data_IF_135100200432
#
_entry.id   IF_135100200432
#
_cell.length_a   1.000
_cell.length_b   1.000
_cell.length_c   1.000
_cell.angle_alpha   90.00
_cell.angle_beta   90.00
_cell.angle_gamma   90.00
#
_symmetry.space_group_name_H-M   'P 1'
#
loop_
_entity.id
_entity.type
_entity.pdbx_description
1 polymer ?
#
# COMPACT_ATOMS: atom_id res chain seq x y z
N UNK A 1 -0.40 9.43 -4.85
CA UNK A 1 0.55 9.14 -5.77
C UNK A 1 0.59 9.40 -7.35
N UNK A 2 1.53 9.72 -7.54
CA UNK A 2 2.33 10.39 -8.80
C UNK A 2 3.25 9.20 -9.44
N UNK A 3 3.39 8.96 -11.04
CA UNK A 3 4.55 8.59 -11.87
C UNK A 3 5.22 8.92 -12.72
N UNK A 4 5.82 9.50 -13.14
CA UNK A 4 7.09 10.06 -13.51
C UNK A 4 8.07 9.42 -14.68
N UNK A 5 8.24 9.93 -15.46
CA UNK A 5 9.55 9.54 -16.49
C UNK A 5 10.76 9.62 -15.63
N UNK A 6 11.43 9.12 -15.91
CA UNK A 6 12.77 8.94 -15.02
C UNK A 6 13.80 9.79 -16.22
N UNK A 7 13.30 9.84 -17.74
CA UNK A 7 14.15 10.27 -18.35
C UNK A 7 14.17 12.05 -18.38
N UNK A 8 12.59 12.01 -18.91
CA UNK A 8 12.11 13.58 -18.60
C UNK A 8 11.54 14.20 -17.44
N UNK A 9 11.41 13.30 -16.37
CA UNK A 9 10.40 13.94 -15.06
C UNK A 9 8.63 14.15 -15.49
N UNK A 10 8.16 13.77 -16.44
CA UNK A 10 6.98 14.13 -16.99
C UNK A 10 5.96 13.19 -16.37
N UNK A 11 5.25 14.10 -15.74
CA UNK A 11 3.96 13.33 -14.95
C UNK A 11 3.34 12.57 -16.26
N UNK A 12 3.49 11.30 -16.08
CA UNK A 12 2.38 9.92 -16.56
C UNK A 12 0.85 9.90 -16.03
N UNK A 13 1.12 9.51 -14.80
CA UNK A 13 -0.81 9.69 -14.28
C UNK A 13 -0.45 10.10 -12.84
N UNK A 14 -1.53 10.26 -12.57
CA UNK A 14 -1.80 10.32 -10.53
C UNK A 14 -2.92 9.54 -10.09
N UNK A 15 -2.65 9.06 -9.38
CA UNK A 15 -4.11 8.61 -8.84
C UNK A 15 -3.62 8.77 -6.79
N UNK A 16 -4.75 8.65 -5.87
CA UNK A 16 -5.46 9.00 -4.53
C UNK A 16 -5.96 7.78 -4.28
N UNK A 17 -6.14 6.86 -5.14
CA UNK A 17 -6.55 5.23 -4.87
C UNK A 17 -5.79 4.50 -3.81
N UNK A 18 -4.47 4.79 -3.62
CA UNK A 18 -3.75 3.91 -2.50
C UNK A 18 -4.28 4.44 -0.95
N UNK A 19 -4.77 5.45 -1.10
CA UNK A 19 -5.00 6.10 0.36
C UNK A 19 -5.97 6.32 0.42
N UNK A 20 -7.19 7.85 0.07
CA UNK A 20 -8.08 7.79 0.71
C UNK A 20 -9.53 8.16 -0.55
N UNK A 21 -8.65 7.88 -1.90
CA UNK A 21 -9.52 7.82 -3.20
C UNK A 21 -9.49 9.61 -3.36
N UNK A 22 -9.19 10.47 -2.44
CA UNK A 22 -9.02 11.59 -3.09
C UNK A 22 -7.80 12.76 -2.61
N UNK A 23 -7.61 13.58 -2.85
CA UNK A 23 -6.19 14.45 -2.55
C UNK A 23 -6.66 15.05 -1.35
N UNK A 24 -5.40 14.58 -0.23
CA UNK A 24 -5.47 14.91 1.14
C UNK A 24 -3.90 16.06 1.36
N UNK A 25 -4.16 16.93 2.47
CA UNK A 25 -3.04 17.63 2.82
C UNK A 25 -1.88 16.80 3.32
N UNK A 26 -1.97 15.34 3.52
CA UNK A 26 -1.47 14.39 4.52
C UNK A 26 -1.74 12.81 3.86
N UNK A 27 -0.93 12.33 3.34
CA UNK A 27 -1.19 10.83 3.05
C UNK A 27 -0.18 10.18 2.71
N UNK A 28 -0.05 8.59 2.91
CA UNK A 28 1.39 7.99 2.32
C UNK A 28 1.07 6.45 2.61
N UNK A 29 1.92 5.81 2.26
CA UNK A 29 2.19 4.70 1.64
C UNK A 29 3.25 3.96 1.69
N UNK A 30 3.57 3.20 1.82
CA UNK A 30 4.58 2.37 1.23
C UNK A 30 4.80 1.47 0.30
N UNK A 31 5.64 1.89 -0.72
CA UNK A 31 5.79 0.70 -1.94
C UNK A 31 6.49 -0.12 -1.98
N UNK A 32 6.64 -1.32 -2.37
CA UNK A 32 7.59 -2.15 -2.36
C UNK A 32 7.41 -2.82 -3.57
N UNK A 33 8.32 -2.85 -4.71
CA UNK A 33 8.45 -3.56 -6.13
C UNK A 33 8.12 -5.03 -5.72
N UNK A 34 7.78 -5.79 -6.47
CA UNK A 34 7.97 -7.53 -6.73
C UNK A 34 7.65 -8.46 -7.79
N UNK A 35 8.82 -7.97 -8.69
CA UNK A 35 8.52 -8.31 -10.10
C UNK A 35 7.43 -7.15 -10.85
N UNK A 36 6.61 -8.05 -11.66
CA UNK A 36 5.76 -6.95 -12.44
C UNK A 36 4.48 -6.28 -11.27
N UNK A 37 4.47 -6.61 -10.26
CA UNK A 37 3.75 -6.28 -9.06
C UNK A 37 3.99 -5.00 -8.21
N UNK A 38 3.69 -4.10 -7.77
CA UNK A 38 3.93 -3.89 -6.49
C UNK A 38 2.97 -4.08 -5.45
N UNK A 39 3.27 -4.23 -3.98
CA UNK A 39 2.79 -4.52 -2.70
C UNK A 39 3.06 -2.94 -2.41
N UNK A 40 1.51 -2.24 -2.00
CA UNK A 40 1.46 -0.89 -1.83
C UNK A 40 0.83 -1.05 -0.29
N UNK A 41 1.31 -0.16 1.33
CA UNK A 41 0.85 -0.56 2.04
C UNK A 41 -0.07 0.75 2.97
N UNK A 42 -0.84 1.01 2.77
CA UNK A 42 -1.22 2.49 3.14
C UNK A 42 -1.28 3.03 4.49
N UNK A 43 -1.13 3.84 4.79
CA UNK A 43 -1.51 4.72 6.34
C UNK A 43 -2.92 4.34 7.02
N UNK A 44 -3.90 3.67 6.03
CA UNK A 44 -5.10 3.30 6.92
C UNK A 44 -5.11 1.73 6.80
N UNK A 45 -3.95 0.76 7.05
CA UNK A 45 -3.42 -0.50 6.85
C UNK A 45 -4.43 -1.77 6.07
N UNK A 46 -4.44 -0.87 4.96
CA UNK A 46 -4.74 -1.30 3.87
C UNK A 46 -3.66 -1.93 3.06
N UNK A 47 -3.06 -3.17 2.77
CA UNK A 47 -2.62 -4.09 1.46
C UNK A 47 -3.08 -4.21 0.06
N UNK A 48 -2.67 -3.25 -0.80
CA UNK A 48 -2.53 -3.20 -2.22
C UNK A 48 -1.99 -4.58 -2.85
N UNK A 49 -2.13 -4.57 -3.90
CA UNK A 49 -1.62 -5.65 -4.98
C UNK A 49 -1.84 -4.65 -6.39
N UNK A 50 -1.36 -4.17 -7.05
CA UNK A 50 -1.39 -3.46 -8.20
C UNK A 50 -0.04 -3.21 -9.25
N UNK A 51 -0.20 -3.26 -10.31
CA UNK A 51 0.58 -2.80 -11.24
C UNK A 51 0.97 -1.61 -11.96
N UNK A 52 1.87 -0.70 -11.24
CA UNK A 52 2.53 0.63 -12.06
C UNK A 52 3.07 0.22 -13.16
N UNK A 53 2.20 0.69 -14.28
CA UNK A 53 3.22 0.96 -15.63
C UNK A 53 3.23 2.61 -16.11
N UNK A 54 3.88 2.67 -17.02
CA UNK A 54 3.52 4.05 -17.76
C UNK A 54 2.33 4.70 -18.17
N UNK A 55 1.64 3.81 -18.32
CA UNK A 55 -0.09 3.73 -19.25
C UNK A 55 -1.08 4.18 -18.14
N UNK A 56 -0.50 3.33 -16.87
CA UNK A 56 -1.97 3.34 -15.75
C UNK A 56 -1.53 2.69 -14.40
N UNK A 57 -2.10 2.72 -13.27
CA UNK A 57 -2.33 2.51 -12.21
C UNK A 57 -3.65 1.46 -12.35
N UNK A 58 -2.85 0.16 -11.69
CA UNK A 58 -3.87 -1.34 -12.06
C UNK A 58 -3.88 -1.68 -10.87
N UNK A 59 -4.99 -1.66 -10.12
CA UNK A 59 -5.43 -2.33 -8.69
C UNK A 59 -5.47 -3.58 -9.05
N UNK A 60 -4.78 -4.60 -8.38
CA UNK A 60 -5.36 -6.31 -8.72
C UNK A 60 -6.22 -6.39 -7.54
N UNK A 61 -6.03 -5.98 -6.35
CA UNK A 61 -6.32 -6.77 -5.46
C UNK A 61 -6.16 -5.74 -3.90
N UNK A 62 -7.19 -5.22 -3.05
CA UNK A 62 -6.67 -5.29 -1.86
C UNK A 62 -7.10 -5.96 -0.65
N UNK A 63 -6.71 -5.48 0.44
CA UNK A 63 -7.41 -6.27 2.02
C UNK A 63 -7.07 -5.22 2.74
N UNK A 64 -7.75 -5.15 3.78
CA UNK A 64 -7.65 -4.28 4.98
C UNK A 64 -7.25 -5.39 6.11
N UNK A 65 -5.49 -5.31 6.51
CA UNK A 65 -4.88 -5.91 7.29
C UNK A 65 -5.02 -5.80 9.09
N UNK A 66 -5.34 -4.18 9.24
CA UNK A 66 -5.03 -3.68 10.88
C UNK A 66 -5.22 -2.32 10.65
N UNK A 67 -6.45 -2.13 11.89
CA UNK A 67 -6.44 -0.95 12.25
C UNK A 67 -5.82 0.24 12.41
N UNK A 68 -5.85 1.48 12.07
CA UNK A 68 -5.00 2.27 11.77
C UNK A 68 -5.55 3.16 12.95
N UNK A 69 -4.36 3.14 13.96
CA UNK A 69 -4.87 3.67 15.27
C UNK A 69 -3.73 4.34 16.42
N UNK A 70 -2.81 4.78 15.53
CA UNK A 70 -2.08 5.93 16.20
C UNK A 70 -2.77 6.85 15.61
N UNK A 71 -2.68 8.00 16.79
CA UNK A 71 -3.43 9.39 16.48
C UNK A 71 -2.61 10.21 16.06
N UNK A 72 -2.21 10.45 14.75
CA UNK A 72 -1.68 12.13 14.33
C UNK A 72 -3.19 13.00 14.28
N UNK A 73 -2.57 14.19 14.42
CA UNK A 73 -3.35 15.54 14.59
C UNK A 73 -4.28 15.22 13.38
N UNK A 74 -5.24 15.66 13.62
CA UNK A 74 -6.29 15.18 12.38
C UNK A 74 -6.62 13.60 11.78
N UNK A 75 -6.22 12.86 12.19
CA UNK A 75 -6.43 11.62 11.62
C UNK A 75 -5.52 10.52 12.52
N UNK A 76 -6.45 9.14 12.22
CA UNK A 76 -5.16 7.98 12.57
C UNK A 76 -4.92 7.30 11.36
N UNK A 77 -3.31 6.61 11.71
CA UNK A 77 -2.51 6.16 10.85
C UNK A 77 -1.73 4.96 11.44
N UNK A 78 -1.30 4.25 10.27
CA UNK A 78 -0.11 3.28 10.78
C UNK A 78 1.16 3.86 10.36
N UNK A 79 1.75 4.12 11.13
CA UNK A 79 3.25 4.72 10.74
C UNK A 79 3.89 3.63 10.80
N UNK A 80 4.13 2.43 11.18
CA UNK A 80 5.34 1.26 10.95
C UNK A 80 5.07 0.97 9.49
N UNK A 81 6.57 0.51 9.41
CA UNK A 81 6.85 -0.24 7.99
C UNK A 81 6.00 -1.71 7.94
N UNK A 82 5.99 -2.25 6.96
CA UNK A 82 5.46 -3.74 6.56
C UNK A 82 6.58 -4.09 6.50
N UNK A 83 6.70 -5.51 6.90
CA UNK A 83 8.09 -6.46 6.21
C UNK A 83 7.29 -7.46 5.56
N UNK A 84 7.99 -7.77 4.85
CA UNK A 84 7.57 -8.77 3.73
C UNK A 84 8.81 -10.64 4.25
N UNK A 85 8.06 -11.73 4.51
CA UNK A 85 9.18 -12.43 4.44
C UNK A 85 8.66 -14.32 4.52
N UNK A 86 9.11 -14.74 4.28
CA UNK A 86 8.33 -16.09 4.14
C UNK A 86 6.42 -16.53 3.53
N UNK A 87 6.61 -15.97 2.49
CA UNK A 87 5.68 -15.34 1.80
C UNK A 87 4.37 -14.49 2.44
N UNK A 88 4.65 -13.89 3.58
CA UNK A 88 3.87 -13.39 4.20
C UNK A 88 4.26 -11.56 4.46
N UNK A 89 2.74 -10.79 5.23
CA UNK A 89 3.81 -9.92 5.26
C UNK A 89 2.83 -9.98 6.95
N UNK A 90 3.68 -8.71 7.47
CA UNK A 90 3.71 -8.61 8.90
C UNK A 90 3.85 -7.37 9.19
N UNK A 91 2.52 -6.93 9.54
CA UNK A 91 2.16 -5.62 9.73
C UNK A 91 2.11 -4.79 11.67
N UNK A 92 2.21 -3.83 11.75
CA UNK A 92 1.74 -3.76 13.26
C UNK A 92 0.96 -2.12 13.39
N UNK A 93 0.08 -2.23 14.41
CA UNK A 93 -0.22 -0.98 15.01
C UNK A 93 0.28 -0.94 16.46
N UNK A 94 -0.57 0.24 17.22
CA UNK A 94 -0.25 0.44 18.61
C UNK A 94 -0.78 -0.54 19.53
N UNK A 95 -1.37 -1.57 19.10
CA UNK A 95 -2.02 -2.40 19.88
C UNK A 95 -1.85 -3.97 19.22
N UNK A 96 -1.27 -4.06 17.93
CA UNK A 96 -1.34 -5.86 17.95
C UNK A 96 -0.32 -5.88 16.65
N UNK A 97 0.56 -7.12 16.17
CA UNK A 97 0.99 -6.91 15.14
C UNK A 97 0.64 -8.67 14.75
N UNK A 98 0.27 -8.54 13.30
CA UNK A 98 -0.43 -9.44 12.26
C UNK A 98 0.51 -9.92 11.42
N UNK A 99 0.40 -11.33 11.27
CA UNK A 99 0.91 -12.13 9.85
C UNK A 99 0.03 -12.47 9.03
N UNK A 100 0.10 -11.78 7.46
CA UNK A 100 -1.04 -12.62 7.07
C UNK A 100 0.18 -13.28 5.50
N UNK A 101 -0.56 -14.20 5.40
CA UNK A 101 -0.09 -15.27 4.31
C UNK A 101 -0.20 -14.62 2.85
N UNK A 102 0.59 -14.52 1.74
CA UNK A 102 0.49 -14.04 0.60
C UNK A 102 0.76 -15.16 -0.56
N UNK A 103 0.84 -16.61 0.13
CA UNK A 103 0.49 -17.82 -0.64
C UNK A 103 -0.52 -17.61 -1.82
N UNK A 104 -0.19 -18.02 -2.65
CA UNK A 104 -1.12 -18.37 -3.23
C UNK A 104 -2.59 -19.24 -3.00
N UNK A 105 -2.13 -20.74 -2.61
CA UNK A 105 -2.81 -21.50 -2.56
C UNK A 105 -4.07 -21.18 -1.18
N UNK A 106 -3.51 -20.46 0.36
CA UNK A 106 -4.11 -19.84 1.12
C UNK A 106 -4.78 -19.26 0.40
N UNK A 107 -4.80 -18.29 -0.49
CA UNK A 107 -5.70 -17.20 -1.23
C UNK A 107 -6.95 -17.62 -1.80
N UNK A 108 -7.04 -18.69 -2.44
CA UNK A 108 -7.71 -19.42 -3.16
C UNK A 108 -9.46 -20.43 -2.39
N UNK A 109 -9.13 -19.78 -0.99
CA UNK A 109 -10.04 -20.67 -0.32
C UNK A 109 -11.10 -19.70 -0.05
#
# INVERSE_FOLDING_TARGET
>A
MLFRSLETGERLWETFAPTSGKSERWGHAFVIKHGDRSFIFSEKGDLIIAKLTPEKYEELSRAHLIDADNRDPGRNVVWSHPAFANKSIYARNDKEIVCVSLAESERSR
#
